data_IF_328860093118
#
_entry.id   IF_328860093118
#
_cell.length_a   1.000
_cell.length_b   1.000
_cell.length_c   1.000
_cell.angle_alpha   90.00
_cell.angle_beta   90.00
_cell.angle_gamma   90.00
#
_symmetry.space_group_name_H-M   'P 1'
#
loop_
_entity.id
_entity.type
_entity.pdbx_description
1 polymer ?
#
# COMPACT_ATOMS: atom_id res chain seq x y z
N UNK A 1 -8.89 -2.90 -18.39
CA UNK A 1 -8.56 -3.88 -17.74
C UNK A 1 -9.71 -4.05 -16.45
N UNK A 2 -10.54 -4.83 -16.55
CA UNK A 2 -11.14 -5.29 -15.52
C UNK A 2 -10.12 -6.22 -14.04
N UNK A 3 -10.81 -5.43 -12.94
CA UNK A 3 -10.31 -5.99 -12.01
C UNK A 3 -10.56 -7.35 -11.19
N UNK A 4 -9.47 -8.35 -10.68
CA UNK A 4 -9.84 -9.56 -10.73
C UNK A 4 -9.53 -10.12 -9.17
N UNK A 5 -10.71 -11.13 -9.00
CA UNK A 5 -10.68 -11.69 -7.46
C UNK A 5 -9.51 -11.86 -7.28
N UNK A 6 -8.59 -12.04 -6.47
CA UNK A 6 -7.68 -12.60 -5.57
C UNK A 6 -8.10 -14.33 -5.41
N UNK A 7 -8.85 -14.47 -5.05
CA UNK A 7 -9.69 -16.37 -4.88
C UNK A 7 -9.65 -16.93 -6.29
N UNK A 8 -10.45 -16.16 -6.90
CA UNK A 8 -11.23 -17.07 -8.11
C UNK A 8 -10.76 -16.74 -9.20
N UNK A 9 -10.08 -15.14 -9.68
CA UNK A 9 -9.42 -14.40 -10.60
C UNK A 9 -11.41 -14.07 -11.42
N UNK A 10 -11.89 -14.25 -10.83
CA UNK A 10 -13.38 -13.37 -11.32
C UNK A 10 -13.15 -11.75 -11.63
N UNK A 11 -14.26 -11.32 -12.31
CA UNK A 11 -13.92 -9.83 -12.16
C UNK A 11 -14.75 -9.40 -11.08
N UNK A 12 -14.31 -8.25 -10.50
CA UNK A 12 -14.70 -6.88 -9.26
C UNK A 12 -15.96 -6.87 -9.40
N UNK A 13 -17.12 -6.84 -9.16
CA UNK A 13 -18.07 -6.12 -8.73
C UNK A 13 -18.18 -4.80 -7.34
N UNK A 14 -18.31 -3.67 -7.54
CA UNK A 14 -18.44 -2.10 -6.99
C UNK A 14 -20.22 -1.98 -6.60
N UNK A 15 -20.31 -2.34 -5.22
CA UNK A 15 -22.01 -1.93 -4.73
C UNK A 15 -22.21 -0.31 -4.55
N UNK A 16 -23.20 -0.07 -4.48
CA UNK A 16 -24.11 0.81 -4.54
C UNK A 16 -23.88 1.24 -2.68
N UNK A 17 -23.91 0.01 -2.01
CA UNK A 17 -24.37 0.39 -0.93
C UNK A 17 -23.29 -0.62 0.10
N UNK A 18 -22.75 -0.43 1.21
CA UNK A 18 -22.60 -1.28 1.55
C UNK A 18 -23.21 -2.35 2.36
N UNK A 19 -21.98 -3.08 2.13
CA UNK A 19 -22.68 -4.66 2.69
C UNK A 19 -21.86 -5.64 4.05
N UNK A 20 -22.09 -5.72 4.81
CA UNK A 20 -21.86 -6.98 5.59
C UNK A 20 -21.20 -7.99 4.70
N UNK A 21 -19.39 -8.43 4.85
CA UNK A 21 -18.98 -9.00 3.72
C UNK A 21 -17.87 -10.34 5.37
N UNK A 22 -18.51 -11.39 4.80
CA UNK A 22 -16.73 -12.06 5.66
C UNK A 22 -15.87 -12.58 4.32
N UNK A 23 -14.29 -11.88 4.91
CA UNK A 23 -12.99 -12.37 4.15
C UNK A 23 -13.01 -13.89 4.49
N UNK A 24 -12.38 -14.13 3.08
CA UNK A 24 -12.66 -15.49 2.83
C UNK A 24 -10.80 -15.91 3.43
N UNK A 25 -10.35 -14.97 3.72
CA UNK A 25 -8.80 -15.89 4.30
C UNK A 25 -8.88 -16.04 6.01
N UNK A 26 -9.22 -15.00 6.76
CA UNK A 26 -9.45 -14.37 7.86
C UNK A 26 -10.66 -14.37 8.68
N UNK A 27 -11.97 -14.87 7.84
CA UNK A 27 -13.55 -14.69 8.28
C UNK A 27 -13.82 -13.52 8.99
N UNK A 28 -13.01 -12.76 8.98
CA UNK A 28 -13.75 -11.22 9.76
C UNK A 28 -14.45 -10.58 8.79
N UNK A 29 -15.34 -10.26 9.49
CA UNK A 29 -17.05 -9.46 9.08
C UNK A 29 -16.63 -7.96 9.31
N UNK A 30 -16.85 -7.08 8.20
CA UNK A 30 -17.09 -6.12 7.62
C UNK A 30 -17.99 -4.92 6.88
N UNK A 31 -18.34 -4.51 6.94
CA UNK A 31 -18.73 -3.20 5.65
C UNK A 31 -17.76 -3.09 4.50
N UNK A 32 -18.52 -3.47 3.32
CA UNK A 32 -17.91 -3.55 2.01
C UNK A 32 -18.41 -2.94 1.38
N UNK A 33 -17.92 -2.23 0.17
CA UNK A 33 -18.73 -2.01 -1.23
C UNK A 33 -18.23 -2.51 -2.81
N UNK A 34 -17.21 -3.87 -2.04
CA UNK A 34 -16.09 -4.67 -3.03
C UNK A 34 -16.42 -6.21 -2.70
N UNK A 35 -16.77 -6.85 -3.89
CA UNK A 35 -16.83 -8.32 -3.75
C UNK A 35 -16.55 -8.99 -5.38
N UNK A 36 -16.06 -9.90 -5.90
CA UNK A 36 -16.18 -10.57 -6.75
C UNK A 36 -17.82 -11.48 -7.01
N UNK A 37 -18.06 -11.25 -8.43
CA UNK A 37 -19.00 -11.46 -9.02
C UNK A 37 -19.46 -13.22 -8.86
N UNK A 38 -18.94 -13.72 -8.13
CA UNK A 38 -18.57 -15.38 -7.26
C UNK A 38 -18.81 -15.19 -5.76
N UNK A 39 -18.93 -14.03 -5.25
CA UNK A 39 -18.97 -13.34 -3.94
C UNK A 39 -17.98 -13.44 -3.02
N UNK A 40 -16.92 -13.57 -3.47
CA UNK A 40 -15.85 -13.80 -2.88
C UNK A 40 -15.60 -12.27 -2.36
N UNK A 41 -14.83 -12.08 -0.72
CA UNK A 41 -14.67 -10.83 -0.36
C UNK A 41 -13.08 -11.43 0.41
N UNK A 42 -12.30 -10.17 0.17
CA UNK A 42 -11.06 -10.30 1.44
C UNK A 42 -10.76 -8.72 1.53
N UNK A 43 -10.28 -8.82 2.97
CA UNK A 43 -10.44 -7.50 3.61
C UNK A 43 -8.52 -6.82 3.35
N UNK A 44 -8.94 -5.54 3.90
CA UNK A 44 -8.07 -5.12 3.65
C UNK A 44 -6.59 -5.27 3.92
N UNK A 45 -6.64 -5.93 5.65
CA UNK A 45 -5.77 -7.03 6.27
C UNK A 45 -5.09 -7.89 5.64
N UNK A 46 -5.83 -8.83 4.93
CA UNK A 46 -5.52 -9.60 3.90
C UNK A 46 -4.78 -9.77 2.72
N UNK A 47 -5.21 -8.27 1.99
CA UNK A 47 -4.78 -7.67 1.05
C UNK A 47 -3.20 -7.38 1.87
N UNK A 48 -3.10 -7.12 2.77
CA UNK A 48 -1.69 -6.49 2.94
C UNK A 48 -0.88 -7.41 3.60
N UNK A 49 -1.23 -9.01 3.90
CA UNK A 49 -0.03 -10.00 3.46
C UNK A 49 1.13 -9.74 3.05
N UNK A 50 1.23 -8.96 2.33
CA UNK A 50 2.09 -8.60 1.18
C UNK A 50 3.25 -7.97 1.85
N UNK A 51 2.43 -7.37 2.57
CA UNK A 51 2.85 -6.16 3.35
C UNK A 51 4.59 -6.58 4.10
N UNK A 52 3.94 -7.69 4.68
CA UNK A 52 5.49 -8.41 5.43
C UNK A 52 6.42 -9.00 4.91
N UNK A 53 6.37 -8.99 3.81
CA UNK A 53 7.30 -9.63 2.51
C UNK A 53 7.41 -8.20 1.59
N UNK A 54 7.02 -7.40 1.43
CA UNK A 54 7.74 -5.93 1.16
C UNK A 54 8.85 -6.07 2.02
N UNK A 55 8.29 -5.64 3.28
CA UNK A 55 9.52 -4.99 4.45
C UNK A 55 10.29 -6.07 4.33
N UNK A 56 10.22 -7.20 4.33
CA UNK A 56 11.40 -8.36 3.91
C UNK A 56 12.36 -7.79 3.01
N UNK A 57 11.95 -8.03 1.71
CA UNK A 57 12.79 -7.42 0.39
C UNK A 57 13.20 -6.12 1.05
N UNK A 58 12.38 -4.98 1.68
CA UNK A 58 13.59 -3.66 1.73
C UNK A 58 14.24 -3.78 2.51
N UNK A 59 14.28 -4.86 3.61
CA UNK A 59 15.77 -4.40 5.00
C UNK A 59 17.01 -4.99 3.83
N UNK A 60 17.19 -6.56 3.41
CA UNK A 60 17.62 -6.77 2.58
C UNK A 60 18.20 -5.95 1.46
N UNK A 61 17.67 -5.07 0.77
CA UNK A 61 17.82 -4.80 -0.36
C UNK A 61 19.12 -3.65 -0.72
N UNK A 62 19.70 -3.54 -1.37
CA UNK A 62 21.54 -3.02 -1.30
C UNK A 62 21.42 -2.06 -2.88
N UNK A 63 20.58 -2.08 -3.72
CA UNK A 63 20.28 -1.22 -4.61
C UNK A 63 19.98 0.66 -4.03
N UNK A 64 20.79 1.09 -5.25
CA UNK A 64 20.32 2.79 -4.86
C UNK A 64 19.68 3.27 -5.43
N UNK A 65 18.80 2.59 -7.01
CA UNK A 65 17.99 3.02 -7.94
C UNK A 65 16.91 2.42 -7.39
N UNK A 66 15.60 3.49 -7.43
CA UNK A 66 14.39 2.99 -6.65
C UNK A 66 13.64 2.23 -8.00
N UNK A 67 13.99 2.60 -8.90
CA UNK A 67 13.52 1.88 -10.42
C UNK A 67 13.56 -0.10 -9.86
N UNK A 68 14.69 0.11 -9.82
CA UNK A 68 15.26 -1.26 -9.84
C UNK A 68 14.43 -2.20 -8.70
N UNK A 69 14.55 -1.24 -7.79
CA UNK A 69 13.93 -2.06 -5.92
C UNK A 69 12.43 -2.21 -6.57
N UNK A 70 12.02 -1.14 -7.04
CA UNK A 70 10.45 -1.11 -7.54
C UNK A 70 9.48 -2.05 -8.80
N UNK A 71 10.75 -2.52 -9.42
CA UNK A 71 10.44 -3.63 -10.70
C UNK A 71 10.90 -4.96 -9.67
N UNK A 72 11.57 -5.19 -9.10
CA UNK A 72 11.82 -6.60 -7.82
C UNK A 72 10.27 -6.62 -6.90
N UNK A 73 10.16 -6.10 -6.61
CA UNK A 73 8.59 -5.94 -5.91
C UNK A 73 7.83 -5.94 -6.86
N UNK A 74 7.70 -5.53 -7.65
CA UNK A 74 5.80 -5.89 -8.65
C UNK A 74 6.16 -7.04 -9.22
N UNK A 75 7.33 -7.93 -9.67
CA UNK A 75 7.38 -8.72 -9.69
C UNK A 75 7.19 -10.15 -9.31
N UNK A 76 7.16 -9.65 -7.74
CA UNK A 76 6.41 -10.79 -6.58
C UNK A 76 5.95 -11.06 -6.78
N UNK A 77 5.22 -12.56 -6.26
CA UNK A 77 3.95 -12.53 -6.58
C UNK A 77 2.82 -12.48 -5.54
N UNK A 78 2.79 -11.96 -4.67
CA UNK A 78 2.27 -10.90 -3.96
C UNK A 78 1.45 -9.65 -4.79
N UNK A 79 1.99 -8.59 -5.22
CA UNK A 79 1.89 -7.40 -5.95
C UNK A 79 1.12 -7.38 -7.46
N UNK A 80 -0.61 -8.01 -7.16
CA UNK A 80 -1.08 -7.47 -7.97
C UNK A 80 -0.88 -6.08 -8.82
N UNK A 81 -1.57 -6.43 -10.33
CA UNK A 81 -1.23 -4.96 -11.35
C UNK A 81 -2.07 -3.80 -10.42
N UNK A 82 -3.33 -3.91 -10.26
CA UNK A 82 -4.39 -3.25 -8.81
C UNK A 82 -4.49 -3.64 -7.73
N UNK A 83 -4.16 -2.95 -6.50
CA UNK A 83 -3.88 -3.56 -5.48
C UNK A 83 -3.56 -2.30 -4.16
N UNK A 84 -4.18 -2.34 -2.82
CA UNK A 84 -3.57 -1.50 -1.77
C UNK A 84 -1.85 -1.96 -1.50
N UNK A 85 -1.69 -2.96 -2.19
CA UNK A 85 0.09 -2.72 -1.84
C UNK A 85 0.51 -2.27 -2.04
N UNK A 86 0.41 -1.56 -3.43
CA UNK A 86 0.59 -0.02 -3.91
C UNK A 86 0.94 0.82 -3.44
N UNK A 87 -0.08 1.20 -2.27
CA UNK A 87 0.21 2.42 -1.24
C UNK A 87 0.88 2.48 -0.17
N UNK A 88 1.91 1.32 -0.12
CA UNK A 88 2.69 0.81 0.84
C UNK A 88 4.24 0.78 -0.12
N UNK A 89 4.45 -0.21 -1.25
CA UNK A 89 5.22 -0.45 -1.97
C UNK A 89 6.12 0.69 -2.46
N UNK A 90 5.19 2.09 -2.98
CA UNK A 90 6.37 3.54 -3.11
C UNK A 90 6.52 3.58 -2.39
N UNK A 91 6.64 4.30 -1.19
CA UNK A 91 7.11 4.71 -0.03
C UNK A 91 8.05 3.97 0.85
N UNK A 92 7.60 2.51 0.50
CA UNK A 92 8.98 1.82 1.13
C UNK A 92 10.44 1.86 0.57
N UNK A 93 10.11 1.46 -1.19
CA UNK A 93 10.69 1.87 -2.07
C UNK A 93 12.00 2.49 -2.11
N UNK A 94 10.88 4.17 -1.78
CA UNK A 94 11.80 5.35 -1.78
C UNK A 94 12.70 5.66 -1.04
N UNK A 95 12.35 5.36 0.57
CA UNK A 95 12.84 4.83 1.79
C UNK A 95 13.99 3.91 2.06
N UNK A 96 13.75 2.76 1.39
CA UNK A 96 14.56 1.92 0.57
C UNK A 96 15.89 2.48 0.10
N UNK A 97 15.75 3.28 -1.40
CA UNK A 97 16.73 3.68 -1.53
C UNK A 97 17.88 4.84 -1.20
N UNK A 98 16.86 5.76 -0.24
CA UNK A 98 17.32 6.78 0.24
C UNK A 98 18.24 6.48 1.44
N UNK A 99 18.09 5.32 2.03
CA UNK A 99 19.30 5.00 3.14
C UNK A 99 20.08 4.17 2.27
N UNK A 100 19.88 3.68 1.30
CA UNK A 100 21.12 2.79 0.55
C UNK A 100 21.65 3.85 -0.05
N UNK A 101 21.31 5.30 -0.36
CA UNK A 101 22.06 6.35 -1.44
C UNK A 101 23.43 6.87 0.34
N UNK A 102 22.95 6.43 1.42
CA UNK A 102 23.79 6.98 2.55
C UNK A 102 23.54 8.05 3.35
N UNK A 103 22.01 8.12 3.21
CA UNK A 103 21.32 9.22 3.76
C UNK A 103 20.96 8.53 5.65
N UNK A 104 21.21 9.49 6.87
CA UNK A 104 21.50 8.86 7.78
C UNK A 104 19.51 8.89 8.85
N UNK A 105 19.07 7.79 9.14
CA UNK A 105 17.77 8.09 9.84
C UNK A 105 17.92 6.93 10.54
N UNK A 106 16.89 6.36 11.16
CA UNK A 106 15.97 5.71 11.91
C UNK A 106 15.07 4.67 11.06
N UNK A 107 16.14 3.59 10.28
CA UNK A 107 15.19 3.53 9.25
C UNK A 107 13.95 2.59 9.41
N UNK A 108 14.48 1.95 10.65
CA UNK A 108 13.35 1.18 11.11
C UNK A 108 12.26 1.50 11.60
N UNK A 109 12.60 2.78 12.08
CA UNK A 109 11.24 3.62 13.08
C UNK A 109 10.29 4.39 11.56
N UNK A 110 11.14 4.61 11.07
CA UNK A 110 10.68 5.27 9.62
C UNK A 110 9.85 4.33 9.02
N UNK A 111 10.51 3.18 8.39
CA UNK A 111 9.91 1.76 7.33
C UNK A 111 8.05 1.60 8.39
N UNK A 112 8.56 1.56 9.55
CA UNK A 112 7.35 0.92 10.45
C UNK A 112 6.03 2.47 10.11
N UNK A 113 6.71 3.42 10.54
CA UNK A 113 5.25 4.36 10.22
C UNK A 113 5.14 4.74 8.90
N UNK A 114 5.78 4.56 8.11
CA UNK A 114 5.31 4.49 6.31
C UNK A 114 4.26 3.63 6.42
N UNK A 115 4.51 1.66 6.87
CA UNK A 115 3.27 0.99 6.43
C UNK A 115 1.98 1.30 7.48
N UNK A 116 1.97 2.00 8.78
CA UNK A 116 1.41 2.16 9.33
C UNK A 116 0.49 3.44 9.04
N UNK A 117 1.29 4.60 8.19
CA UNK A 117 0.20 5.40 7.22
C UNK A 117 -0.32 5.18 5.92
N UNK A 118 0.58 4.17 5.16
CA UNK A 118 0.29 3.31 3.87
C UNK A 118 -1.26 2.27 4.34
N UNK A 119 -1.26 2.05 5.42
CA UNK A 119 -2.54 1.26 5.80
C UNK A 119 -3.80 1.88 5.71
N UNK A 120 -3.33 3.05 6.18
CA UNK A 120 -5.13 3.91 6.19
C UNK A 120 -4.98 4.32 5.18
N UNK A 121 -4.29 4.85 4.04
CA UNK A 121 -5.12 4.99 2.94
C UNK A 121 -6.08 3.38 2.35
N UNK A 122 -7.09 4.36 1.92
CA UNK A 122 -8.95 3.23 1.85
C UNK A 122 -8.36 2.59 0.80
N UNK A 123 -8.93 1.84 0.17
CA UNK A 123 -8.75 0.97 -0.81
C UNK A 123 -9.55 1.82 -1.89
N UNK A 124 -9.53 1.43 -3.00
CA UNK A 124 -10.66 2.16 -4.61
C UNK A 124 -10.30 3.87 -4.58
N UNK A 125 -9.42 4.76 -3.38
CA UNK A 125 -9.00 6.01 -3.86
C UNK A 125 -8.81 6.57 -5.20
N UNK A 126 -8.50 5.56 -5.95
CA UNK A 126 -8.31 5.78 -6.92
C UNK A 126 -9.52 6.50 -8.03
N UNK A 127 -10.46 5.12 -8.28
CA UNK A 127 -11.57 5.03 -8.69
C UNK A 127 -12.48 6.29 -7.89
N UNK A 128 -12.53 6.47 -6.87
CA UNK A 128 -13.64 7.45 -6.06
C UNK A 128 -13.27 8.78 -6.28
N UNK A 129 -12.03 8.92 -5.67
CA UNK A 129 -11.87 10.37 -5.65
C UNK A 129 -10.61 10.57 -6.11
N UNK A 130 -10.68 9.59 -7.29
CA UNK A 130 -8.94 10.33 -8.45
C UNK A 130 -7.76 10.41 -8.03
N UNK A 131 -7.43 9.87 -6.80
CA UNK A 131 -6.37 10.01 -5.93
C UNK A 131 -5.23 8.47 -6.21
N UNK A 132 -4.24 8.71 -6.83
CA UNK A 132 -3.29 7.18 -7.55
C UNK A 132 -2.99 7.50 -5.79
N UNK A 133 -3.35 5.88 -5.38
CA UNK A 133 -2.17 5.50 -4.08
C UNK A 133 -0.94 5.55 -4.03
N UNK A 134 -0.09 4.99 -5.52
CA UNK A 134 1.14 4.94 -5.26
C UNK A 134 1.48 7.07 -5.29
N UNK A 135 0.92 7.75 -5.67
CA UNK A 135 1.34 9.26 -5.59
C UNK A 135 1.32 9.38 -4.49
N UNK A 136 -0.17 8.83 -3.31
CA UNK A 136 0.10 8.94 -2.02
C UNK A 136 0.46 8.48 -1.14
N UNK A 137 1.27 7.32 -1.52
CA UNK A 137 2.91 6.43 -1.28
C UNK A 137 4.02 7.54 -1.10
N UNK A 138 3.90 8.41 -2.30
CA UNK A 138 5.06 9.18 -2.43
C UNK A 138 5.02 10.19 -1.65
N UNK A 139 3.57 11.06 -1.03
CA UNK A 139 3.30 12.10 0.02
C UNK A 139 3.64 11.43 1.42
N UNK A 140 3.13 10.29 1.62
CA UNK A 140 3.74 9.78 2.71
C UNK A 140 5.29 9.43 3.03
N UNK A 141 5.99 9.23 1.85
CA UNK A 141 7.64 8.60 2.36
C UNK A 141 7.85 10.50 2.56
N UNK A 142 7.53 10.82 1.92
CA UNK A 142 7.92 13.06 2.03
C UNK A 142 7.49 13.45 3.45
N UNK A 143 6.62 13.24 3.97
CA UNK A 143 5.50 13.53 4.81
C UNK A 143 6.48 12.82 6.08
N UNK A 144 6.97 11.52 6.41
CA UNK A 144 8.08 10.86 7.64
C UNK A 144 9.36 11.71 7.24
N UNK A 145 9.84 11.67 6.05
CA UNK A 145 11.00 12.54 6.55
C UNK A 145 11.27 13.64 6.40
N UNK A 146 10.24 14.31 6.21
CA UNK A 146 9.83 15.79 7.10
C UNK A 146 9.25 16.04 8.37
N UNK A 147 9.12 15.07 9.06
CA UNK A 147 7.98 15.04 10.23
C UNK A 147 6.82 15.91 9.72
N UNK A 148 6.31 15.55 8.49
CA UNK A 148 5.53 16.55 8.51
C UNK A 148 4.15 15.93 8.97
N UNK A 149 2.71 16.96 9.47
CA UNK A 149 1.61 16.19 10.11
C UNK A 149 0.83 17.94 10.40
N UNK A 150 -0.37 17.81 10.48
CA UNK A 150 -1.44 18.88 10.33
C UNK A 150 -0.99 19.65 11.86
N UNK A 151 -0.22 18.86 12.91
CA UNK A 151 0.14 19.98 14.25
C UNK A 151 1.73 20.28 14.05
N UNK A 152 2.00 20.03 12.82
CA UNK A 152 3.82 20.94 12.66
C UNK A 152 4.02 21.87 11.69
N UNK A 153 3.60 23.04 11.99
CA UNK A 153 3.22 24.12 11.59
C UNK A 153 4.71 24.65 10.62
N UNK A 154 6.11 24.39 10.43
CA UNK A 154 7.09 24.73 10.16
C UNK A 154 7.36 23.54 8.75
N UNK A 155 6.77 22.26 9.12
CA UNK A 155 6.77 21.21 7.60
C UNK A 155 5.94 21.30 7.03
N UNK A 156 4.56 21.55 7.49
CA UNK A 156 3.25 21.35 6.71
C UNK A 156 2.71 21.96 4.97
N UNK A 157 4.06 22.80 4.74
CA UNK A 157 4.03 23.63 3.11
C UNK A 157 4.93 22.39 2.34
N UNK A 158 5.01 21.18 2.69
CA UNK A 158 5.60 20.33 1.92
C UNK A 158 5.92 18.94 2.10
N UNK A 159 4.96 18.83 2.10
CA UNK A 159 3.93 16.92 2.05
C UNK A 159 4.12 17.08 0.31
#
# INVERSE_FOLDING_TARGET
>A
MQEECIVCKAPLIYLEQDEWMECELCHKKELSKTRCQNGHYVCNDCHTKGLDTILSLCIDETSRNPIEIVRKMMDAPFCHMHGPEHHAIVPCVLLTAFRNNGEHMDYDAALSEICKRAKQVPGGTCGYWGVCGAAAGAGIFMSVMTGSSPLHKDAWPFP
#
